data_IF_750509297094
#
_entry.id   IF_750509297094
#
_cell.length_a   1.000
_cell.length_b   1.000
_cell.length_c   1.000
_cell.angle_alpha   90.00
_cell.angle_beta   90.00
_cell.angle_gamma   90.00
#
_symmetry.space_group_name_H-M   'P 1'
#
loop_
_entity.id
_entity.type
_entity.pdbx_description
1 polymer ?
#
# COMPACT_ATOMS: atom_id res chain seq x y z
N UNK A 1 39.39 11.14 -2.73
CA UNK A 1 38.35 11.29 -1.93
C UNK A 1 37.20 12.48 -2.18
N UNK A 2 38.13 13.98 -1.88
CA UNK A 2 37.10 15.07 -2.08
C UNK A 2 36.60 15.36 -3.64
N UNK A 3 37.47 14.84 -4.39
CA UNK A 3 36.36 15.16 -5.78
C UNK A 3 35.63 14.34 -6.37
N UNK A 4 35.62 13.25 -5.72
CA UNK A 4 34.65 12.23 -6.29
C UNK A 4 33.42 13.00 -5.64
N UNK A 5 33.56 13.36 -4.11
CA UNK A 5 32.22 13.91 -2.83
C UNK A 5 31.36 15.25 -3.81
N UNK A 6 32.19 16.51 -4.26
CA UNK A 6 31.92 17.44 -5.07
C UNK A 6 31.21 17.33 -6.47
N UNK A 7 31.59 16.57 -7.17
CA UNK A 7 31.09 15.69 -8.16
C UNK A 7 29.57 15.17 -8.15
N UNK A 8 29.17 14.52 -6.95
CA UNK A 8 27.79 14.24 -6.63
C UNK A 8 27.38 14.81 -6.15
N UNK A 9 27.61 16.10 -5.22
CA UNK A 9 26.80 17.74 -5.00
C UNK A 9 26.23 18.36 -5.78
N UNK A 10 27.40 18.21 -7.07
CA UNK A 10 27.07 18.79 -7.98
C UNK A 10 26.20 18.70 -8.84
N UNK A 11 25.98 17.40 -9.33
CA UNK A 11 25.05 16.44 -9.99
C UNK A 11 23.77 16.19 -9.07
N UNK A 12 23.41 16.60 -8.10
CA UNK A 12 22.66 16.34 -7.27
C UNK A 12 21.51 17.47 -7.69
N UNK A 13 22.23 19.06 -7.58
CA UNK A 13 21.57 20.09 -7.37
C UNK A 13 21.08 19.98 -9.05
N UNK A 14 22.18 19.91 -9.98
CA UNK A 14 21.42 20.02 -11.32
C UNK A 14 20.83 19.42 -11.79
N UNK A 15 20.26 18.00 -11.10
CA UNK A 15 18.93 17.51 -10.73
C UNK A 15 17.59 18.11 -10.73
N UNK A 16 17.88 18.74 -9.49
CA UNK A 16 16.71 19.80 -8.77
C UNK A 16 16.57 21.03 -9.45
N UNK A 17 17.06 21.40 -10.07
CA UNK A 17 16.86 22.60 -11.06
C UNK A 17 16.16 22.22 -11.93
N UNK A 18 16.72 21.05 -12.95
CA UNK A 18 15.92 20.82 -13.79
C UNK A 18 14.72 19.68 -13.77
N UNK A 19 14.48 19.50 -12.49
CA UNK A 19 13.14 19.13 -12.14
C UNK A 19 12.01 20.30 -11.54
N UNK A 20 12.46 21.50 -11.18
CA UNK A 20 11.66 22.71 -10.71
C UNK A 20 11.26 23.53 -11.97
N UNK A 21 12.23 23.70 -12.96
CA UNK A 21 11.88 24.08 -14.25
C UNK A 21 11.02 23.52 -15.25
N UNK A 22 11.02 22.35 -15.25
CA UNK A 22 10.24 20.96 -15.90
C UNK A 22 8.97 20.82 -15.00
N UNK A 23 8.36 21.32 -14.07
CA UNK A 23 7.31 21.91 -13.10
C UNK A 23 6.92 22.84 -13.89
N UNK A 24 7.21 24.15 -14.11
CA UNK A 24 7.10 25.66 -13.98
C UNK A 24 6.54 25.60 -15.41
N UNK A 25 6.99 24.37 -16.17
CA UNK A 25 6.79 24.86 -17.53
C UNK A 25 5.62 24.04 -18.22
N UNK A 26 4.87 23.16 -17.26
CA UNK A 26 4.20 22.62 -17.87
C UNK A 26 2.59 22.66 -17.00
N UNK A 27 1.51 23.64 -17.49
CA UNK A 27 0.68 24.20 -16.79
C UNK A 27 -0.45 23.29 -16.83
N UNK A 28 -0.49 21.94 -17.65
CA UNK A 28 -1.64 21.25 -17.74
C UNK A 28 -1.50 20.04 -16.57
N UNK A 29 -2.58 20.60 -15.49
CA UNK A 29 -3.11 20.22 -13.88
C UNK A 29 -3.18 18.73 -14.08
N UNK A 30 -2.64 17.78 -14.70
CA UNK A 30 -3.68 16.54 -14.42
C UNK A 30 -2.58 15.31 -14.22
N UNK A 31 -1.13 15.50 -14.44
CA UNK A 31 -0.21 14.50 -14.09
C UNK A 31 0.85 14.54 -13.24
N UNK A 32 0.33 15.51 -11.88
CA UNK A 32 0.74 16.23 -10.90
C UNK A 32 0.51 15.46 -9.67
N UNK A 33 -0.72 14.65 -9.47
CA UNK A 33 -1.17 13.97 -8.72
C UNK A 33 -1.02 12.57 -8.14
N UNK A 34 0.46 12.15 -9.25
CA UNK A 34 0.90 10.85 -9.38
C UNK A 34 1.86 10.83 -8.77
N UNK A 35 2.77 11.44 -9.34
CA UNK A 35 4.13 11.94 -9.06
C UNK A 35 4.73 12.29 -8.17
N UNK A 36 3.76 12.75 -6.89
CA UNK A 36 4.74 13.15 -5.83
C UNK A 36 4.49 11.87 -4.66
N UNK A 37 3.82 10.97 -5.00
CA UNK A 37 4.15 10.00 -4.21
C UNK A 37 5.25 9.04 -4.16
N UNK A 38 6.01 9.20 -5.95
CA UNK A 38 7.05 8.32 -5.95
C UNK A 38 8.56 8.87 -5.35
N UNK A 39 8.80 10.26 -6.07
CA UNK A 39 9.55 11.02 -4.75
C UNK A 39 9.70 11.19 -3.87
N UNK A 40 8.59 11.06 -2.69
CA UNK A 40 9.23 10.31 -1.49
C UNK A 40 9.65 9.34 -0.67
N UNK A 41 9.20 7.95 -1.50
CA UNK A 41 9.66 6.77 -0.78
C UNK A 41 11.47 6.98 -1.52
N UNK A 42 11.82 7.46 -2.64
CA UNK A 42 13.40 7.62 -2.98
C UNK A 42 14.22 8.13 -1.58
N UNK A 43 13.66 9.39 -1.19
CA UNK A 43 14.22 10.02 -0.34
C UNK A 43 14.27 9.29 1.18
N UNK A 44 13.40 8.53 1.53
CA UNK A 44 13.50 8.06 2.85
C UNK A 44 14.61 6.63 2.65
N UNK A 45 14.55 5.87 1.38
CA UNK A 45 15.60 4.76 1.47
C UNK A 45 16.93 5.39 1.38
N UNK A 46 17.29 6.78 0.65
CA UNK A 46 18.23 6.96 0.70
C UNK A 46 18.87 7.45 2.53
N UNK A 47 18.37 7.84 3.21
CA UNK A 47 18.18 8.56 4.38
C UNK A 47 18.67 7.09 5.24
N UNK A 48 17.76 6.02 5.40
CA UNK A 48 18.22 4.82 5.89
C UNK A 48 19.42 4.47 5.43
N UNK A 49 19.82 4.25 4.49
CA UNK A 49 21.53 4.04 3.88
C UNK A 49 22.21 4.46 4.73
N UNK A 50 21.87 6.22 4.94
CA UNK A 50 23.56 6.59 5.40
C UNK A 50 23.48 6.27 6.66
N UNK A 51 22.66 5.35 8.02
CA UNK A 51 22.69 5.03 8.85
C UNK A 51 23.57 3.82 9.80
N UNK A 52 24.03 3.24 8.46
CA UNK A 52 24.01 1.61 8.27
C UNK A 52 26.06 1.54 8.54
N UNK A 53 26.43 3.15 8.37
CA UNK A 53 27.88 3.23 8.82
C UNK A 53 29.06 3.68 9.41
N UNK A 54 28.30 3.83 10.48
CA UNK A 54 28.65 4.13 12.15
C UNK A 54 28.50 3.64 13.29
N UNK A 55 29.34 2.82 13.68
CA UNK A 55 29.20 2.11 15.24
C UNK A 55 29.71 0.89 14.62
N UNK A 56 31.03 0.69 14.88
CA UNK A 56 31.81 -0.46 15.71
C UNK A 56 33.06 -0.06 16.28
N UNK A 57 32.91 -0.14 17.34
CA UNK A 57 34.71 0.29 18.50
C UNK A 57 34.56 -0.27 19.66
N UNK A 58 35.26 -1.62 19.58
CA UNK A 58 35.30 -2.18 20.85
C UNK A 58 35.92 -1.70 22.09
N UNK A 59 35.72 -1.89 23.02
CA UNK A 59 36.43 -1.48 24.22
C UNK A 59 36.47 -2.58 24.63
N UNK A 60 38.19 -3.41 25.57
CA UNK A 60 38.90 -3.81 26.25
C UNK A 60 39.19 -2.66 27.39
N UNK A 61 39.32 -3.31 28.42
CA UNK A 61 40.45 -3.32 29.55
C UNK A 61 39.58 -4.43 30.56
N UNK A 62 40.56 -5.42 31.12
CA UNK A 62 41.61 -5.63 31.79
C UNK A 62 41.46 -5.66 33.36
N UNK A 63 41.78 -6.29 34.01
CA UNK A 63 41.73 -6.80 35.54
C UNK A 63 42.82 -5.54 36.43
N UNK A 64 43.45 -6.10 37.66
CA UNK A 64 42.87 -6.65 39.25
C UNK A 64 43.46 -5.86 40.39
N UNK A 65 43.66 -6.73 41.33
CA UNK A 65 44.43 -6.47 42.27
C UNK A 65 43.76 -5.88 43.43
N UNK A 66 43.35 -6.76 45.17
CA UNK A 66 44.22 -6.32 46.23
C UNK A 66 43.74 -7.24 47.13
N UNK A 67 44.51 -7.66 48.00
CA UNK A 67 46.02 -8.08 48.15
C UNK A 67 45.42 -8.31 49.70
N UNK A 68 46.68 -9.42 50.26
CA UNK A 68 46.64 -9.82 51.54
C UNK A 68 46.70 -8.64 52.99
N UNK A 69 46.23 -9.22 54.32
CA UNK A 69 47.08 -8.95 55.46
C UNK A 69 46.96 -10.06 56.63
N UNK A 70 48.19 -10.28 56.13
CA UNK A 70 48.75 -11.69 57.75
C UNK A 70 48.91 -10.36 58.87
N UNK A 71 48.19 -10.53 60.26
CA UNK A 71 49.62 -10.09 61.21
C UNK A 71 49.66 -11.05 62.03
N UNK A 72 51.25 -11.10 62.28
CA UNK A 72 52.10 -11.35 63.21
C UNK A 72 52.26 -10.68 64.49
N UNK A 73 51.92 -11.27 65.45
CA UNK A 73 52.71 -11.25 66.90
C UNK A 73 52.89 -12.57 67.18
N UNK A 74 53.83 -12.92 67.49
CA UNK A 74 55.12 -12.87 68.86
C UNK A 74 54.64 -13.46 70.35
N UNK A 75 55.36 -14.40 70.48
CA UNK A 75 56.20 -14.44 71.50
C UNK A 75 55.68 -14.50 72.79
N UNK A 76 55.79 -16.22 73.78
CA UNK A 76 56.17 -16.04 74.96
C UNK A 76 56.28 -14.88 75.95
N UNK A 77 55.29 -15.47 77.28
CA UNK A 77 56.15 -14.68 78.60
C UNK A 77 55.41 -16.37 79.79
N UNK A 78 56.27 -16.90 79.87
CA UNK A 78 55.70 -17.88 81.24
C UNK A 78 56.12 -17.41 82.02
N UNK A 79 54.94 -17.30 83.25
CA UNK A 79 55.33 -17.01 84.85
C UNK A 79 53.98 -17.84 85.66
N UNK A 80 53.94 -19.07 86.20
CA UNK A 80 53.70 -19.83 87.18
C UNK A 80 53.76 -19.04 88.47
N UNK A 81 52.58 -19.11 88.81
CA UNK A 81 52.06 -19.08 89.94
C UNK A 81 51.04 -18.86 90.46
N UNK A 82 51.06 -20.32 91.56
CA UNK A 82 50.38 -21.25 91.99
C UNK A 82 49.37 -20.11 92.66
N UNK A 83 48.27 -20.01 92.66
CA UNK A 83 47.04 -19.69 94.03
C UNK A 83 45.96 -19.80 93.67
N UNK A 84 45.04 -21.14 94.36
CA UNK A 84 43.76 -20.53 95.39
C UNK A 84 42.67 -19.98 94.26
N UNK A 85 42.06 -21.69 94.14
CA UNK A 85 40.95 -21.41 93.31
C UNK A 85 39.76 -20.52 94.43
N UNK A 86 39.17 -20.00 94.02
CA UNK A 86 37.64 -19.45 94.38
C UNK A 86 36.49 -19.88 92.99
N UNK A 87 35.59 -20.18 93.98
CA UNK A 87 34.04 -20.95 93.51
C UNK A 87 33.49 -19.63 92.08
N UNK A 88 34.19 -18.54 92.13
CA UNK A 88 33.49 -17.51 91.49
C UNK A 88 33.82 -17.26 89.98
N UNK A 89 35.23 -18.08 89.86
CA UNK A 89 35.80 -17.95 88.32
C UNK A 89 35.58 -19.29 88.11
N UNK A 90 34.90 -20.18 87.96
CA UNK A 90 34.64 -21.29 87.34
C UNK A 90 33.03 -21.35 86.50
N UNK A 91 32.24 -20.47 87.53
CA UNK A 91 31.24 -20.07 87.13
C UNK A 91 31.39 -18.59 85.99
N UNK A 92 31.87 -17.75 86.18
CA UNK A 92 32.37 -16.69 85.09
C UNK A 92 32.78 -17.05 83.62
N UNK A 93 33.60 -18.34 83.91
CA UNK A 93 34.16 -19.13 82.38
C UNK A 93 33.34 -19.79 82.27
N UNK A 94 32.02 -20.60 83.13
CA UNK A 94 31.01 -21.02 82.38
C UNK A 94 29.97 -20.36 81.39
N UNK A 95 29.84 -19.06 82.13
CA UNK A 95 28.92 -18.16 81.80
C UNK A 95 29.64 -17.59 80.45
N UNK A 96 30.73 -17.45 80.45
CA UNK A 96 31.72 -16.66 79.32
C UNK A 96 31.71 -17.63 78.11
N UNK A 97 31.89 -19.21 78.63
CA UNK A 97 31.39 -19.98 77.34
C UNK A 97 30.07 -19.74 76.56
N UNK A 98 29.22 -20.04 77.56
CA UNK A 98 27.91 -20.00 77.03
C UNK A 98 27.23 -18.75 75.96
N UNK A 99 27.70 -17.99 76.67
CA UNK A 99 27.57 -16.60 75.65
C UNK A 99 28.53 -16.65 74.39
N UNK A 100 29.80 -17.04 74.47
CA UNK A 100 30.16 -17.52 73.12
C UNK A 100 29.73 -18.80 72.24
N UNK A 101 28.57 -19.73 72.99
CA UNK A 101 27.96 -20.43 71.77
C UNK A 101 26.97 -19.88 71.48
N UNK A 102 26.13 -18.93 72.52
CA UNK A 102 25.08 -18.50 71.92
C UNK A 102 25.29 -17.43 70.72
N UNK A 103 26.34 -16.53 70.90
CA UNK A 103 26.54 -15.44 69.61
C UNK A 103 26.82 -16.66 67.98
N UNK A 104 27.87 -17.81 68.63
CA UNK A 104 28.25 -18.63 67.46
C UNK A 104 26.50 -19.11 66.80
N UNK A 105 25.69 -19.58 67.65
CA UNK A 105 24.51 -20.66 66.90
C UNK A 105 23.73 -18.80 66.59
N UNK A 106 23.88 -17.90 66.82
CA UNK A 106 23.20 -16.68 66.85
C UNK A 106 23.52 -16.14 65.38
N UNK A 107 24.95 -16.12 65.19
CA UNK A 107 25.92 -16.14 63.57
C UNK A 107 25.83 -16.94 63.13
N UNK A 108 24.93 -18.41 62.63
CA UNK A 108 25.19 -19.54 61.86
C UNK A 108 23.37 -19.44 61.86
N UNK A 109 22.80 -18.48 62.47
CA UNK A 109 20.86 -18.42 62.44
C UNK A 109 20.90 -17.13 61.30
N UNK A 110 21.73 -16.44 61.45
CA UNK A 110 21.59 -14.93 60.69
C UNK A 110 22.35 -15.65 59.26
N UNK A 111 23.40 -16.22 59.00
CA UNK A 111 24.48 -16.92 57.72
C UNK A 111 23.42 -17.32 57.11
N UNK A 112 22.92 -18.30 58.14
CA UNK A 112 21.24 -19.34 56.89
C UNK A 112 20.30 -18.49 56.71
N UNK A 113 20.02 -17.70 57.19
CA UNK A 113 18.71 -16.78 56.42
C UNK A 113 19.31 -15.59 55.31
N UNK A 114 20.24 -15.39 55.69
CA UNK A 114 21.14 -14.69 54.24
C UNK A 114 21.11 -15.33 53.22
N UNK A 115 21.64 -16.54 53.40
CA UNK A 115 21.88 -18.06 52.44
C UNK A 115 20.35 -17.72 52.10
N UNK A 116 19.04 -17.99 52.69
CA UNK A 116 18.57 -18.15 51.72
C UNK A 116 17.52 -16.76 51.22
N UNK A 117 17.77 -16.31 52.15
CA UNK A 117 16.99 -14.49 51.53
C UNK A 117 17.51 -14.39 49.65
N UNK A 118 19.10 -14.84 49.65
CA UNK A 118 20.24 -14.17 48.70
C UNK A 118 19.73 -15.56 47.58
N UNK A 119 19.27 -16.55 48.02
CA UNK A 119 18.68 -18.16 47.05
C UNK A 119 17.39 -17.56 46.45
N UNK A 120 16.48 -17.10 47.32
CA UNK A 120 14.70 -16.45 46.78
C UNK A 120 15.42 -15.32 45.90
N UNK A 121 16.32 -14.50 46.41
CA UNK A 121 16.48 -13.30 45.52
C UNK A 121 16.79 -13.72 44.32
N UNK A 122 17.76 -14.63 43.89
CA UNK A 122 18.01 -15.19 42.33
C UNK A 122 16.98 -16.45 41.95
N UNK A 123 16.12 -16.42 42.65
CA UNK A 123 14.92 -17.53 42.04
C UNK A 123 14.15 -16.78 41.37
N UNK A 124 13.54 -15.77 42.38
CA UNK A 124 12.82 -14.67 42.17
C UNK A 124 13.46 -13.67 40.51
N UNK A 125 14.61 -13.41 40.68
CA UNK A 125 15.18 -12.28 39.07
C UNK A 125 14.84 -13.89 38.23
N UNK A 126 15.25 -15.04 38.18
CA UNK A 126 15.07 -16.21 37.24
C UNK A 126 13.95 -16.22 36.46
N UNK A 127 12.57 -16.57 37.62
CA UNK A 127 11.74 -16.40 37.01
C UNK A 127 10.64 -15.11 36.62
N UNK A 128 11.61 -13.82 36.86
CA UNK A 128 10.86 -12.78 36.00
C UNK A 128 11.64 -12.76 35.05
N UNK A 129 12.90 -12.91 34.63
CA UNK A 129 13.33 -13.07 33.53
C UNK A 129 12.92 -14.19 32.64
N UNK A 130 12.60 -15.47 32.83
CA UNK A 130 11.38 -16.21 32.33
C UNK A 130 10.11 -15.90 31.80
N UNK A 131 9.10 -14.95 32.79
CA UNK A 131 8.18 -13.99 32.52
C UNK A 131 8.25 -13.45 31.36
N UNK A 132 9.42 -12.82 31.40
CA UNK A 132 9.67 -11.79 30.35
C UNK A 132 9.85 -12.06 28.53
N UNK A 133 10.53 -13.25 28.91
CA UNK A 133 11.03 -14.06 27.96
C UNK A 133 9.40 -14.58 27.24
N UNK A 134 8.71 -15.25 28.00
CA UNK A 134 7.11 -15.74 27.51
C UNK A 134 6.04 -15.18 27.48
N UNK A 135 6.33 -13.49 27.55
CA UNK A 135 5.69 -12.50 27.09
C UNK A 135 5.76 -12.05 25.76
N UNK A 136 7.44 -12.17 25.38
CA UNK A 136 8.58 -12.11 24.34
C UNK A 136 8.01 -12.65 23.49
N UNK A 137 7.72 -14.58 23.57
CA UNK A 137 7.66 -14.98 22.71
C UNK A 137 6.14 -15.33 22.03
N UNK A 138 5.15 -14.80 23.48
CA UNK A 138 3.41 -14.76 23.29
C UNK A 138 3.33 -13.46 21.96
N UNK A 139 4.20 -12.01 22.48
CA UNK A 139 3.46 -11.10 21.55
C UNK A 139 4.32 -11.25 20.21
N UNK A 140 5.12 -12.40 20.07
CA UNK A 140 5.61 -12.64 18.39
C UNK A 140 4.55 -13.45 17.87
N UNK A 141 4.49 -14.44 18.42
CA UNK A 141 3.39 -15.60 18.13
C UNK A 141 2.10 -14.49 17.49
N UNK A 142 1.54 -13.58 18.16
CA UNK A 142 0.43 -12.77 17.71
C UNK A 142 0.70 -11.65 17.20
N UNK A 143 2.06 -11.19 16.58
CA UNK A 143 2.29 -10.35 15.68
C UNK A 143 2.62 -11.43 14.31
N UNK A 144 3.03 -12.92 14.48
CA UNK A 144 2.76 -13.21 13.47
C UNK A 144 1.49 -13.80 13.02
N UNK A 145 0.71 -14.46 13.55
CA UNK A 145 -0.97 -14.13 13.32
C UNK A 145 -1.63 -13.09 12.82
N UNK A 146 -1.11 -11.92 13.41
CA UNK A 146 -1.50 -10.12 13.04
C UNK A 146 -1.06 -10.70 11.39
N UNK A 147 0.15 -11.00 10.99
CA UNK A 147 0.57 -10.63 9.68
C UNK A 147 -0.27 -11.31 8.96
N UNK A 148 -0.31 -13.10 9.47
CA UNK A 148 -0.65 -13.49 8.65
C UNK A 148 -2.39 -13.43 8.29
N UNK A 149 -2.85 -13.12 8.95
CA UNK A 149 -4.46 -12.55 9.07
C UNK A 149 -4.41 -10.82 7.81
N UNK A 150 -3.63 -9.64 8.27
CA UNK A 150 -3.46 -9.04 7.40
C UNK A 150 -2.82 -9.19 5.89
N UNK A 151 -2.45 -10.47 5.76
CA UNK A 151 -2.13 -10.78 4.52
C UNK A 151 -3.26 -11.14 3.43
N UNK A 152 -3.63 -12.35 4.45
CA UNK A 152 -5.02 -13.11 3.94
C UNK A 152 -6.46 -11.87 4.05
N UNK A 153 -6.08 -10.92 4.49
CA UNK A 153 -7.06 -9.61 4.00
C UNK A 153 -6.96 -9.22 3.03
N UNK A 154 -5.81 -8.65 2.72
CA UNK A 154 -5.23 -8.15 1.51
C UNK A 154 -5.28 -9.29 0.06
N UNK A 155 -5.03 -10.09 0.55
CA UNK A 155 -5.22 -11.13 -0.61
C UNK A 155 -6.60 -11.30 -1.21
N UNK A 156 -7.84 -11.31 -0.37
CA UNK A 156 -9.14 -11.50 -0.01
C UNK A 156 -9.64 -9.89 -1.15
N UNK A 157 -8.95 -8.79 -0.51
CA UNK A 157 -9.10 -7.55 -0.89
C UNK A 157 -8.85 -7.34 -2.53
N UNK A 158 -7.79 -7.54 -2.98
CA UNK A 158 -7.43 -8.36 -3.75
C UNK A 158 -8.31 -8.83 -4.86
N UNK A 159 -8.45 -9.83 -4.72
CA UNK A 159 -9.54 -11.01 -5.34
C UNK A 159 -11.14 -10.52 -5.14
N UNK A 160 -11.47 -9.91 -4.31
CA UNK A 160 -12.55 -8.73 -4.50
C UNK A 160 -12.43 -7.98 -5.53
N UNK A 161 -11.20 -7.15 -5.66
CA UNK A 161 -11.39 -6.01 -6.50
C UNK A 161 -10.63 -6.87 -8.15
N UNK A 162 -10.28 -7.87 -8.36
CA UNK A 162 -10.49 -8.67 -9.65
C UNK A 162 -11.97 -9.50 -9.85
N UNK A 163 -12.51 -9.33 -9.02
CA UNK A 163 -13.82 -9.89 -9.37
C UNK A 163 -15.05 -8.64 -9.55
N UNK A 164 -14.92 -7.55 -9.11
CA UNK A 164 -15.41 -6.18 -9.51
C UNK A 164 -15.01 -5.93 -10.76
N UNK A 165 -13.66 -5.54 -11.45
CA UNK A 165 -13.13 -5.85 -12.21
C UNK A 165 -13.85 -6.33 -13.70
N UNK A 166 -13.69 -7.73 -13.19
CA UNK A 166 -14.06 -8.28 -14.74
C UNK A 166 -15.94 -7.88 -14.69
N UNK A 167 -16.10 -8.17 -13.26
CA UNK A 167 -17.81 -7.74 -13.84
C UNK A 167 -18.08 -6.19 -14.41
N UNK A 168 -17.53 -5.59 -14.26
CA UNK A 168 -17.28 -3.91 -14.70
C UNK A 168 -17.24 -4.41 -16.30
N UNK A 169 -16.29 -5.30 -16.74
CA UNK A 169 -15.71 -5.58 -17.90
C UNK A 169 -16.93 -5.98 -18.65
N UNK A 170 -17.45 -7.16 -18.70
CA UNK A 170 -18.52 -7.96 -18.53
C UNK A 170 -19.53 -6.67 -19.22
N UNK A 171 -20.02 -6.45 -18.06
CA UNK A 171 -20.99 -5.27 -18.15
C UNK A 171 -20.99 -4.17 -19.06
N UNK A 172 -19.81 -3.93 -19.20
CA UNK A 172 -19.46 -2.43 -20.10
C UNK A 172 -19.51 -3.55 -21.70
N UNK A 173 -18.81 -4.23 -22.36
CA UNK A 173 -18.94 -5.62 -23.22
C UNK A 173 -20.72 -5.49 -23.30
N UNK A 174 -21.31 -6.26 -22.81
CA UNK A 174 -23.01 -5.98 -23.36
C UNK A 174 -23.50 -5.12 -23.41
N UNK A 175 -22.99 -3.69 -22.97
CA UNK A 175 -23.65 -2.04 -23.28
C UNK A 175 -23.55 -2.01 -24.42
N UNK A 176 -21.90 -2.60 -25.13
CA UNK A 176 -21.47 -2.09 -25.89
C UNK A 176 -22.03 -3.10 -27.01
N UNK A 177 -22.18 -4.14 -27.12
CA UNK A 177 -22.84 -5.23 -27.35
C UNK A 177 -24.12 -4.65 -28.35
N UNK A 178 -24.77 -4.52 -27.11
CA UNK A 178 -26.56 -3.96 -27.41
C UNK A 178 -26.61 -2.59 -27.71
N UNK A 179 -25.84 -1.40 -28.09
CA UNK A 179 -25.32 -0.37 -28.38
C UNK A 179 -25.42 -0.16 -29.73
N UNK A 180 -24.36 -1.94 -29.96
CA UNK A 180 -24.12 -2.03 -31.59
C UNK A 180 -25.40 -2.05 -32.29
N UNK A 181 -26.01 -3.07 -31.44
CA UNK A 181 -27.45 -4.02 -31.98
C UNK A 181 -28.38 -2.86 -32.44
N UNK A 182 -28.55 -2.05 -31.62
CA UNK A 182 -29.49 -1.15 -31.61
C UNK A 182 -28.95 -0.41 -32.91
N UNK A 183 -27.65 0.38 -32.93
CA UNK A 183 -27.24 1.25 -34.00
C UNK A 183 -27.55 0.28 -35.49
N UNK A 184 -27.37 -0.95 -35.64
CA UNK A 184 -27.34 -1.85 -36.96
C UNK A 184 -29.33 -1.57 -37.04
N UNK A 185 -30.23 -2.22 -36.00
CA UNK A 185 -31.52 -1.91 -36.03
C UNK A 185 -31.70 -0.67 -36.97
N UNK A 186 -31.60 0.69 -36.03
CA UNK A 186 -31.93 2.02 -36.36
C UNK A 186 -31.33 2.16 -38.16
N UNK A 187 -30.25 1.73 -38.31
CA UNK A 187 -29.65 1.71 -39.54
C UNK A 187 -30.67 1.17 -41.00
N UNK A 188 -30.50 -0.06 -40.37
CA UNK A 188 -31.97 -1.35 -40.97
C UNK A 188 -33.41 -0.20 -41.24
N UNK A 189 -33.35 0.10 -39.95
CA UNK A 189 -35.29 0.43 -40.40
C UNK A 189 -35.09 1.85 -41.28
N UNK A 190 -33.79 2.51 -41.33
CA UNK A 190 -33.70 3.70 -41.74
C UNK A 190 -33.70 3.25 -43.70
N UNK A 191 -32.74 2.10 -43.50
CA UNK A 191 -32.75 1.89 -45.31
C UNK A 191 -33.87 1.37 -45.70
N UNK A 192 -35.22 0.75 -45.15
CA UNK A 192 -36.27 0.40 -45.06
C UNK A 192 -37.42 1.32 -45.49
N UNK A 193 -37.04 2.61 -44.66
CA UNK A 193 -37.62 3.63 -44.95
C UNK A 193 -37.44 4.69 -46.34
N UNK A 194 -35.79 4.53 -46.30
CA UNK A 194 -35.37 5.48 -47.42
C UNK A 194 -35.90 4.51 -48.43
N UNK A 195 -35.85 2.85 -48.88
CA UNK A 195 -36.41 2.37 -49.92
C UNK A 195 -37.89 2.62 -49.95
N UNK A 196 -38.33 2.58 -49.07
CA UNK A 196 -40.53 3.21 -49.41
C UNK A 196 -40.18 4.44 -50.04
N UNK A 197 -39.81 5.71 -49.37
CA UNK A 197 -39.64 6.95 -50.11
C UNK A 197 -39.25 6.74 -51.67
N UNK A 198 -38.41 6.13 -51.70
CA UNK A 198 -38.18 6.20 -53.35
C UNK A 198 -39.45 5.27 -54.23
N UNK A 199 -40.22 4.08 -53.02
CA UNK A 199 -41.01 3.67 -54.07
C UNK A 199 -42.31 4.63 -54.30
N UNK A 200 -42.25 5.13 -53.48
CA UNK A 200 -43.37 6.27 -53.02
C UNK A 200 -42.97 7.23 -54.36
N UNK A 201 -42.42 8.26 -54.53
CA UNK A 201 -41.57 9.03 -55.18
C UNK A 201 -41.83 8.41 -57.08
N UNK A 202 -41.27 7.29 -57.02
CA UNK A 202 -41.39 6.37 -58.23
C UNK A 202 -42.73 6.47 -58.84
N UNK A 203 -43.46 5.92 -58.29
CA UNK A 203 -44.85 6.06 -58.10
C UNK A 203 -45.83 6.79 -58.43
N UNK A 204 -45.79 8.38 -58.08
CA UNK A 204 -46.58 9.62 -58.23
C UNK A 204 -46.76 9.76 -59.64
N UNK A 205 -47.82 9.58 -59.63
CA UNK A 205 -48.53 9.98 -60.85
C UNK A 205 -48.40 11.65 -61.62
N UNK A 206 -47.64 11.63 -62.84
CA UNK A 206 -47.70 12.50 -63.54
C UNK A 206 -48.36 12.88 -64.84
N UNK A 207 -48.85 13.69 -65.67
CA UNK A 207 -49.58 14.38 -66.63
C UNK A 207 -48.12 14.73 -67.58
N UNK A 208 -48.45 13.97 -69.02
CA UNK A 208 -47.81 14.63 -70.18
C UNK A 208 -48.42 14.57 -71.63
N UNK A 209 -47.70 15.18 -72.37
CA UNK A 209 -48.77 15.17 -73.60
C UNK A 209 -47.85 14.29 -74.38
N UNK A 210 -48.99 13.16 -75.28
CA UNK A 210 -47.80 12.24 -75.80
C UNK A 210 -47.55 12.66 -77.20
N UNK A 211 -47.90 13.85 -77.97
CA UNK A 211 -47.81 14.47 -78.98
C UNK A 211 -46.93 15.36 -78.78
N UNK A 212 -46.91 16.29 -77.98
CA UNK A 212 -46.41 17.53 -77.54
C UNK A 212 -44.99 17.71 -77.05
N UNK A 213 -44.06 16.06 -76.88
CA UNK A 213 -42.85 16.63 -77.04
C UNK A 213 -42.33 15.57 -75.65
N UNK A 214 -41.28 15.70 -75.12
CA UNK A 214 -40.82 14.44 -73.93
C UNK A 214 -40.44 15.50 -72.68
N UNK A 215 -41.61 15.97 -72.07
CA UNK A 215 -41.70 17.07 -70.88
C UNK A 215 -43.11 15.95 -70.02
N UNK A 216 -42.66 15.88 -68.90
CA UNK A 216 -43.77 15.64 -67.60
C UNK A 216 -44.08 16.61 -66.44
N UNK A 217 -45.16 16.35 -66.05
CA UNK A 217 -45.68 17.80 -65.45
C UNK A 217 -46.79 16.92 -63.96
N UNK A 218 -46.28 17.78 -63.25
CA UNK A 218 -47.31 17.94 -61.65
C UNK A 218 -48.38 17.98 -61.39
N UNK A 219 -48.97 18.78 -62.53
CA UNK A 219 -49.95 19.83 -62.35
C UNK A 219 -50.76 20.03 -63.73
N UNK A 220 -51.83 19.06 -63.75
CA UNK A 220 -52.67 19.43 -65.24
C UNK A 220 -53.26 20.46 -65.83
N UNK A 221 -52.41 21.63 -65.13
CA UNK A 221 -52.97 23.04 -65.32
C UNK A 221 -51.48 23.76 -65.77
N UNK A 222 -50.92 22.90 -65.90
CA UNK A 222 -49.58 23.55 -66.33
C UNK A 222 -48.95 24.66 -67.75
N UNK A 223 -48.86 25.54 -67.66
CA UNK A 223 -48.81 26.51 -68.63
C UNK A 223 -48.50 25.95 -70.10
N UNK A 224 -47.00 25.42 -69.52
CA UNK A 224 -46.94 23.71 -70.78
C UNK A 224 -47.59 23.18 -71.42
N UNK A 225 -48.71 22.76 -71.13
CA UNK A 225 -49.98 21.82 -71.54
C UNK A 225 -50.80 22.74 -72.00
N UNK A 226 -50.70 23.94 -72.39
CA UNK A 226 -52.07 24.88 -72.71
C UNK A 226 -52.20 24.45 -74.00
N UNK A 227 -51.33 24.05 -75.06
CA UNK A 227 -50.84 23.86 -76.10
C UNK A 227 -50.99 22.72 -77.03
N UNK A 228 -51.08 21.85 -75.87
CA UNK A 228 -51.32 20.00 -75.91
C UNK A 228 -52.52 19.48 -76.43
N UNK A 229 -52.88 18.87 -77.78
CA UNK A 229 -53.77 18.01 -78.19
C UNK A 229 -54.86 17.10 -77.11
N UNK A 230 -53.91 16.57 -76.19
CA UNK A 230 -54.05 15.44 -75.18
C UNK A 230 -53.51 15.07 -74.56
N UNK A 231 -54.27 14.74 -73.10
CA UNK A 231 -53.20 14.74 -72.08
C UNK A 231 -53.32 12.96 -71.40
N UNK A 232 -52.15 12.95 -71.39
CA UNK A 232 -52.39 11.29 -70.38
C UNK A 232 -51.06 11.40 -69.00
N UNK A 233 -52.16 10.22 -68.41
CA UNK A 233 -50.95 9.90 -67.27
C UNK A 233 -50.05 8.68 -67.11
N UNK A 234 -48.99 9.05 -66.48
CA UNK A 234 -48.36 7.69 -65.88
C UNK A 234 -47.26 7.79 -65.18
N UNK A 235 -46.73 7.10 -64.39
CA UNK A 235 -46.12 7.09 -63.03
C UNK A 235 -44.61 7.97 -63.11
N UNK A 236 -43.96 8.55 -62.36
CA UNK A 236 -42.98 9.47 -62.65
C UNK A 236 -41.87 9.16 -63.21
N UNK A 237 -41.55 7.60 -62.47
CA UNK A 237 -40.24 6.94 -63.44
C UNK A 237 -40.44 5.81 -64.05
N UNK A 238 -41.41 5.87 -64.76
CA UNK A 238 -42.17 5.25 -65.85
C UNK A 238 -41.61 6.68 -66.68
N UNK A 239 -42.21 7.69 -66.94
CA UNK A 239 -41.87 8.99 -67.74
C UNK A 239 -40.31 9.18 -67.87
N UNK A 240 -39.80 9.13 -66.10
CA UNK A 240 -38.08 9.40 -66.31
C UNK A 240 -37.37 7.92 -67.17
N UNK A 241 -37.66 6.89 -67.57
CA UNK A 241 -37.20 5.74 -67.69
C UNK A 241 -37.58 5.79 -69.50
N UNK A 242 -38.67 6.84 -69.92
CA UNK A 242 -38.83 6.79 -71.13
C UNK A 242 -37.97 8.13 -71.60
N UNK A 243 -36.96 8.53 -70.62
CA UNK A 243 -36.58 10.13 -71.33
C UNK A 243 -37.11 11.23 -71.06
N UNK A 244 -38.76 10.60 -70.62
CA UNK A 244 -39.42 12.41 -69.88
C UNK A 244 -38.32 13.43 -69.26
N UNK A 245 -38.24 14.60 -69.36
CA UNK A 245 -37.63 15.59 -68.77
C UNK A 245 -38.57 16.33 -67.69
N UNK A 246 -38.43 16.88 -66.74
CA UNK A 246 -39.68 17.91 -65.87
C UNK A 246 -39.84 19.47 -67.01
N UNK A 247 -40.94 19.70 -67.31
CA UNK A 247 -41.14 20.93 -67.64
C UNK A 247 -40.99 22.37 -66.70
N UNK A 248 -39.87 23.60 -67.70
CA UNK A 248 -39.43 24.37 -67.15
C UNK A 248 -40.72 25.54 -66.52
N UNK A 249 -41.78 25.26 -66.64
CA UNK A 249 -42.93 25.93 -66.47
C UNK A 249 -43.07 25.44 -65.21
N UNK A 250 -43.08 24.04 -64.98
CA UNK A 250 -43.27 23.63 -63.22
C UNK A 250 -43.20 24.88 -62.04
#
# INVERSE_FOLDING_TARGET
MFEIGMLIVLSSVAFLCTGVYRSKKNKNRSYLKNSAKLSGSLFVIGMLLMFIFVGDAPQASEQPLKSKQSVTTTSKAKKVVKREESSTDQEQLAAEKAQAEAEIAKAEQLALETEQSEEAALKATEEAERQKDLAIAAEAERQKEARLAAEAAAAAEKEAALLAASARAEEAERVRVAAEAQAVSQEEEAQIQAAFAETEANTEMIYYAPQSGKKYHYNQSCRGLSSANSVATMSLGEAQSLGYGLCGWE
#
